data_IF_717694697680
#
_entry.id   IF_717694697680
#
_cell.length_a   1.000
_cell.length_b   1.000
_cell.length_c   1.000
_cell.angle_alpha   90.00
_cell.angle_beta   90.00
_cell.angle_gamma   90.00
#
_symmetry.space_group_name_H-M   'P 1'
#
loop_
_entity.id
_entity.type
_entity.pdbx_description
1 polymer ?
#
# COMPACT_ATOMS: atom_id res chain seq x y z
N UNK A 1 23.17 3.86 9.22
CA UNK A 1 23.90 2.75 8.75
C UNK A 1 22.70 1.97 7.39
N UNK A 2 21.45 1.99 7.48
CA UNK A 2 20.35 2.27 6.46
C UNK A 2 20.32 3.28 5.39
N UNK A 3 20.70 4.41 5.37
CA UNK A 3 21.03 5.70 4.56
C UNK A 3 21.74 4.59 3.34
N UNK A 4 23.09 4.11 4.00
CA UNK A 4 24.15 4.09 2.75
C UNK A 4 23.39 2.62 1.66
N UNK A 5 22.74 1.46 2.73
CA UNK A 5 22.07 0.41 1.88
C UNK A 5 21.29 0.51 0.80
N UNK A 6 19.83 1.94 1.11
CA UNK A 6 19.09 2.50 0.38
C UNK A 6 19.75 3.19 -0.90
N UNK A 7 20.71 3.82 -1.20
CA UNK A 7 21.03 4.21 -2.36
C UNK A 7 22.09 3.29 -2.89
N UNK A 8 22.30 2.60 -2.10
CA UNK A 8 23.04 1.36 -2.73
C UNK A 8 22.02 0.19 -3.76
N UNK A 9 20.86 0.15 -3.05
CA UNK A 9 19.91 -0.65 -3.51
C UNK A 9 19.11 -0.15 -4.82
N UNK A 10 18.98 1.59 -4.57
CA UNK A 10 18.84 2.35 -5.64
C UNK A 10 19.50 2.27 -7.00
N UNK A 11 20.61 2.36 -6.63
CA UNK A 11 21.60 2.23 -7.52
C UNK A 11 21.69 1.09 -8.67
N UNK A 12 21.66 -0.60 -8.17
CA UNK A 12 21.31 -1.53 -8.40
C UNK A 12 19.95 -2.43 -8.86
N UNK A 13 18.80 -1.60 -8.36
CA UNK A 13 17.70 -1.47 -9.04
C UNK A 13 17.73 -0.42 -10.42
N UNK A 14 18.35 0.26 -10.30
CA UNK A 14 18.44 1.34 -11.80
C UNK A 14 19.13 0.46 -12.78
N UNK A 15 20.34 0.01 -12.66
CA UNK A 15 21.15 -0.97 -13.26
C UNK A 15 20.82 -2.45 -13.69
N UNK A 16 19.58 -2.82 -13.01
CA UNK A 16 19.09 -3.66 -13.09
C UNK A 16 17.46 -3.43 -14.42
N UNK A 17 16.83 -2.26 -13.76
CA UNK A 17 15.94 -1.95 -15.23
C UNK A 17 16.55 -1.30 -16.42
N UNK A 18 17.61 -0.76 -16.21
CA UNK A 18 18.60 -0.68 -17.81
C UNK A 18 19.02 -1.67 -18.21
N UNK A 19 19.13 -2.67 -17.95
CA UNK A 19 19.51 -4.29 -18.80
C UNK A 19 18.00 -5.00 -19.07
N UNK A 20 17.36 -4.75 -18.06
CA UNK A 20 15.94 -5.75 -18.23
C UNK A 20 14.74 -4.59 -18.55
N UNK A 21 14.61 -3.41 -19.39
CA UNK A 21 13.21 -2.62 -18.91
C UNK A 21 11.99 -3.15 -18.72
N UNK A 22 11.78 -4.82 -19.81
CA UNK A 22 10.19 -4.94 -19.53
C UNK A 22 10.17 -5.82 -17.93
N UNK A 23 11.03 -5.82 -17.30
CA UNK A 23 10.70 -6.50 -16.35
C UNK A 23 10.28 -6.14 -14.97
N UNK A 24 8.85 -5.90 -14.85
CA UNK A 24 7.95 -5.25 -14.03
C UNK A 24 9.07 -5.31 -12.49
N UNK A 25 9.28 -6.63 -11.93
CA UNK A 25 10.01 -6.85 -10.80
C UNK A 25 10.97 -6.00 -10.18
N UNK A 26 11.72 -5.63 -11.41
CA UNK A 26 12.77 -4.58 -11.25
C UNK A 26 12.08 -3.32 -10.40
N UNK A 27 11.26 -2.58 -11.10
CA UNK A 27 10.76 -1.49 -11.04
C UNK A 27 9.43 -1.52 -9.64
N UNK A 28 9.16 -2.69 -9.27
CA UNK A 28 8.60 -2.81 -7.80
C UNK A 28 9.51 -2.81 -6.76
N UNK A 29 10.72 -3.34 -6.90
CA UNK A 29 11.88 -3.43 -6.31
C UNK A 29 12.49 -2.29 -5.78
N UNK A 30 12.56 -1.66 -6.76
CA UNK A 30 13.20 0.17 -6.72
C UNK A 30 12.12 0.70 -6.10
N UNK A 31 10.85 0.94 -6.47
CA UNK A 31 9.56 1.37 -5.39
C UNK A 31 9.71 1.13 -3.82
N UNK A 32 10.16 -0.11 -3.65
CA UNK A 32 10.35 -0.03 -2.10
C UNK A 32 11.29 0.51 -1.45
N UNK A 33 12.66 0.11 -2.12
CA UNK A 33 14.52 1.38 -1.91
C UNK A 33 13.44 2.85 -1.88
N UNK A 34 12.95 3.19 -3.16
CA UNK A 34 12.13 4.64 -3.10
C UNK A 34 11.12 4.95 -1.89
N UNK A 35 10.54 4.18 -1.20
CA UNK A 35 9.50 4.54 -0.39
C UNK A 35 10.69 4.55 0.84
N UNK A 36 11.68 3.79 1.18
CA UNK A 36 12.33 4.12 2.21
C UNK A 36 13.06 5.59 1.90
N UNK A 37 13.82 5.71 0.94
CA UNK A 37 14.35 6.99 0.60
C UNK A 37 13.83 8.20 0.86
N UNK A 38 12.38 8.34 1.07
CA UNK A 38 11.74 9.25 1.34
C UNK A 38 10.74 9.85 -0.36
N UNK A 39 11.47 9.13 -1.63
CA UNK A 39 11.30 9.45 -2.68
C UNK A 39 9.47 9.21 -3.13
N UNK A 40 8.37 9.39 -2.47
CA UNK A 40 7.05 8.92 -2.87
C UNK A 40 6.68 8.74 -3.92
N UNK A 41 6.89 10.36 -4.68
CA UNK A 41 6.84 9.77 -6.30
C UNK A 41 7.15 9.28 -7.35
N UNK A 42 8.89 9.02 -7.22
CA UNK A 42 8.81 7.77 -7.61
C UNK A 42 8.83 6.56 -7.72
N UNK A 43 8.51 6.37 -6.02
CA UNK A 43 7.77 4.95 -6.05
C UNK A 43 6.87 4.95 -6.50
N UNK A 44 5.75 5.85 -6.27
CA UNK A 44 4.40 5.31 -7.26
C UNK A 44 4.70 5.80 -8.93
N UNK A 45 5.52 6.13 -9.54
CA UNK A 45 5.87 5.93 -10.57
C UNK A 45 6.25 4.80 -11.19
N UNK A 46 6.76 4.02 -10.29
CA UNK A 46 7.78 2.42 -10.46
C UNK A 46 6.66 1.52 -10.62
N UNK A 47 5.65 1.51 -9.33
CA UNK A 47 4.68 0.94 -9.47
C UNK A 47 3.78 0.85 -10.27
N UNK A 48 3.13 2.40 -10.85
CA UNK A 48 2.38 2.00 -11.94
C UNK A 48 3.01 1.70 -13.82
N UNK A 49 4.47 1.52 -13.36
CA UNK A 49 4.68 0.88 -14.41
C UNK A 49 5.50 -0.61 -14.52
N UNK A 50 5.62 -0.92 -13.08
CA UNK A 50 5.07 -2.22 -12.81
C UNK A 50 4.07 -3.09 -13.16
N UNK A 51 2.62 -2.06 -12.92
CA UNK A 51 1.14 -2.83 -12.66
C UNK A 51 1.19 -3.11 -14.29
N UNK A 52 1.50 -1.54 -15.35
CA UNK A 52 1.60 -1.47 -17.07
C UNK A 52 2.14 -2.73 -17.42
N UNK A 53 3.86 -3.10 -17.28
CA UNK A 53 4.40 -4.19 -17.66
C UNK A 53 4.02 -5.90 -17.33
N UNK A 54 3.31 -5.59 -16.22
CA UNK A 54 3.00 -7.01 -15.96
C UNK A 54 1.13 -7.24 -16.09
N UNK A 55 0.77 -6.13 -16.88
CA UNK A 55 -0.74 -5.69 -17.37
C UNK A 55 -1.32 -6.26 -16.42
N UNK A 56 -1.00 -5.66 -15.16
CA UNK A 56 -2.40 -5.90 -14.02
C UNK A 56 -2.54 -7.79 -13.26
N UNK A 57 -1.62 -8.46 -13.88
CA UNK A 57 -1.42 -9.84 -13.43
C UNK A 57 -0.13 -10.42 -12.83
N UNK A 58 -0.06 -11.74 -12.59
CA UNK A 58 0.53 -12.67 -11.52
C UNK A 58 1.27 -12.12 -10.44
N UNK A 59 2.26 -12.20 -10.27
CA UNK A 59 2.85 -11.79 -8.44
C UNK A 59 3.60 -10.20 -8.62
N UNK A 60 4.35 -9.83 -9.93
CA UNK A 60 4.17 -8.29 -9.95
C UNK A 60 3.64 -7.73 -9.69
N UNK A 61 2.16 -7.67 -10.40
CA UNK A 61 1.19 -6.94 -10.09
C UNK A 61 0.77 -6.60 -9.02
N UNK A 62 0.27 -8.28 -8.22
CA UNK A 62 0.11 -8.17 -7.12
C UNK A 62 1.12 -7.73 -5.78
N UNK A 63 2.25 -7.44 -6.15
CA UNK A 63 2.82 -6.67 -5.29
C UNK A 63 3.02 -5.55 -5.34
N UNK A 64 2.91 -4.65 -6.55
CA UNK A 64 2.49 -3.70 -7.30
C UNK A 64 1.66 -2.76 -6.23
N UNK A 65 0.34 -3.31 -6.47
CA UNK A 65 -1.13 -2.92 -6.06
C UNK A 65 -0.97 -3.03 -4.68
N UNK A 66 -0.56 -4.06 -3.89
CA UNK A 66 -0.49 -3.82 -2.36
C UNK A 66 0.97 -2.79 -1.46
N UNK A 67 1.76 -2.45 -2.90
CA UNK A 67 2.37 -1.53 -1.89
C UNK A 67 1.91 0.32 -2.70
N UNK A 68 1.23 0.06 -3.73
CA UNK A 68 0.75 1.33 -3.97
C UNK A 68 -0.41 1.75 -3.14
N UNK A 69 -1.06 0.77 -2.23
CA UNK A 69 -2.15 0.72 -1.76
C UNK A 69 -1.57 0.90 -0.34
N UNK A 70 -0.51 0.51 0.10
CA UNK A 70 -0.05 0.96 1.08
C UNK A 70 0.56 2.76 1.43
N UNK A 71 0.60 3.11 0.37
CA UNK A 71 1.34 4.76 -0.13
C UNK A 71 0.35 5.16 0.18
N UNK A 72 -0.99 4.93 -0.81
CA UNK A 72 -2.29 5.83 -0.84
C UNK A 72 -2.49 5.77 0.81
N UNK A 73 -2.88 4.88 1.55
CA UNK A 73 -3.33 4.99 3.05
C UNK A 73 -2.62 5.65 3.68
N UNK A 74 -1.53 5.89 3.55
CA UNK A 74 -0.17 6.73 4.31
C UNK A 74 -0.38 7.95 3.83
N UNK A 75 -0.94 8.48 3.08
CA UNK A 75 -1.67 9.55 2.04
C UNK A 75 -2.73 9.64 2.71
N UNK A 76 -3.61 9.32 3.33
CA UNK A 76 -5.24 9.33 3.41
C UNK A 76 -5.88 9.47 2.42
N UNK A 77 -5.24 8.59 1.17
CA UNK A 77 -6.19 8.42 0.34
C UNK A 77 -7.00 6.60 0.16
N UNK A 78 -7.63 6.93 0.74
CA UNK A 78 -8.64 5.41 1.38
C UNK A 78 -8.94 4.65 -0.01
N UNK A 79 -9.91 5.91 -0.60
CA UNK A 79 -10.40 4.93 -1.99
C UNK A 79 -9.77 4.34 -2.84
N UNK A 80 -8.23 5.40 -2.86
CA UNK A 80 -7.13 4.68 -3.96
C UNK A 80 -6.60 3.38 -3.55
N UNK A 81 -6.75 3.52 -2.04
CA UNK A 81 -6.18 2.25 -1.46
C UNK A 81 -6.78 0.83 -1.56
N UNK A 82 -8.20 1.58 -1.38
CA UNK A 82 -8.81 -0.11 -1.20
C UNK A 82 -8.88 -0.45 -2.43
N UNK A 83 -9.10 0.26 -3.62
CA UNK A 83 -9.38 -0.16 -5.44
C UNK A 83 -7.64 -0.59 -5.54
N UNK A 84 -6.28 -0.31 -4.83
CA UNK A 84 -5.57 -0.86 -5.11
C UNK A 84 -5.45 -2.68 -4.35
N UNK A 85 -6.07 -2.57 -3.16
CA UNK A 85 -6.45 -3.62 -2.46
C UNK A 85 -7.14 -4.76 -2.77
N UNK A 86 -7.89 -3.95 -3.26
CA UNK A 86 -8.80 -5.28 -4.16
C UNK A 86 -8.26 -5.69 -5.08
N UNK A 87 -7.32 -5.23 -5.75
CA UNK A 87 -6.54 -5.49 -6.82
C UNK A 87 -5.62 -6.56 -6.68
N UNK A 88 -4.64 -6.40 -5.73
CA UNK A 88 -4.20 -7.32 -5.34
C UNK A 88 -4.72 -8.59 -4.43
N UNK A 89 -6.05 -8.45 -3.75
CA UNK A 89 -6.39 -9.53 -3.14
C UNK A 89 -7.57 -10.27 -4.56
N UNK A 90 -7.54 -9.99 -5.23
CA UNK A 90 -8.44 -10.69 -6.88
C UNK A 90 -6.85 -11.61 -7.26
N UNK A 91 -5.49 -11.01 -7.41
CA UNK A 91 -4.71 -11.45 -7.44
C UNK A 91 -3.56 -12.89 -6.79
N UNK A 92 -4.71 -12.90 -5.65
CA UNK A 92 -4.90 -14.09 -4.18
C UNK A 92 -3.43 -13.10 -3.15
N UNK A 93 -3.23 -12.28 -2.89
CA UNK A 93 -3.21 -11.65 -1.57
C UNK A 93 -3.52 -11.78 -0.35
N UNK A 94 -3.64 -12.58 0.68
CA UNK A 94 -3.85 -12.62 1.93
C UNK A 94 -3.75 -11.26 3.03
N UNK A 95 -2.64 -10.38 2.77
CA UNK A 95 -2.07 -9.52 3.58
C UNK A 95 -3.63 -7.96 3.01
N UNK A 96 -3.70 -8.15 1.44
CA UNK A 96 -4.86 -7.10 0.52
C UNK A 96 -5.89 -7.12 0.95
N UNK A 97 -6.46 -9.02 1.26
CA UNK A 97 -7.98 -9.36 1.67
C UNK A 97 -7.86 -8.75 3.33
N UNK A 98 -7.11 -8.99 3.83
CA UNK A 98 -6.93 -8.24 5.67
C UNK A 98 -7.15 -6.30 5.49
N UNK A 99 -6.32 -6.14 4.65
CA UNK A 99 -6.36 -4.46 4.93
C UNK A 99 -7.85 -3.97 4.14
N UNK A 100 -8.33 -4.80 3.25
CA UNK A 100 -10.07 -4.23 2.96
C UNK A 100 -10.97 -4.56 3.81
N UNK A 101 -10.68 -5.57 4.60
CA UNK A 101 -11.17 -5.77 5.84
C UNK A 101 -11.08 -4.30 6.81
N UNK A 102 -10.40 -3.89 7.26
CA UNK A 102 -9.66 -2.82 8.09
C UNK A 102 -10.34 -1.20 7.35
N UNK A 103 -10.58 -1.24 5.83
CA UNK A 103 -10.82 0.02 5.60
C UNK A 103 -12.43 -0.29 5.50
N UNK A 104 -13.04 -1.83 5.68
CA UNK A 104 -14.57 -1.60 5.61
C UNK A 104 -15.28 -0.22 6.69
N UNK A 105 -16.07 0.51 5.95
CA UNK A 105 -16.58 2.21 6.45
C UNK A 105 -17.82 1.38 7.83
N UNK A 106 -18.27 0.26 7.73
CA UNK A 106 -19.62 -0.47 8.53
C UNK A 106 -18.06 -1.03 9.85
N UNK A 107 -17.37 -1.54 9.41
CA UNK A 107 -16.04 -1.97 10.40
C UNK A 107 -15.99 -0.66 10.78
N UNK A 108 -15.69 0.19 10.85
CA UNK A 108 -15.42 1.58 11.44
C UNK A 108 -16.50 2.33 12.59
N UNK A 109 -18.09 2.21 11.80
CA UNK A 109 -18.82 2.99 12.67
C UNK A 109 -19.10 1.58 13.42
N UNK A 110 -19.22 0.21 13.01
CA UNK A 110 -19.87 -0.43 14.09
C UNK A 110 -18.78 -0.41 15.85
N UNK A 111 -17.35 -0.29 15.33
CA UNK A 111 -16.65 0.04 16.56
C UNK A 111 -16.66 1.64 17.30
N UNK A 112 -17.32 2.49 16.43
CA UNK A 112 -17.21 4.08 17.02
C UNK A 112 -18.52 3.91 17.72
N UNK A 113 -19.94 3.50 16.91
CA UNK A 113 -21.02 3.29 17.88
C UNK A 113 -20.52 2.64 19.41
N UNK A 114 -20.04 1.49 19.30
CA UNK A 114 -19.71 0.67 20.25
C UNK A 114 -18.99 1.01 21.32
N UNK A 115 -18.43 1.94 21.08
CA UNK A 115 -17.36 3.10 22.04
C UNK A 115 -18.21 3.96 23.07
N UNK A 116 -19.13 4.74 21.72
CA UNK A 116 -19.89 5.69 22.07
C UNK A 116 -21.26 5.29 23.38
N UNK A 117 -21.76 3.90 23.19
CA UNK A 117 -22.29 3.03 23.77
C UNK A 117 -21.61 2.85 25.23
N UNK A 118 -20.54 2.44 24.87
CA UNK A 118 -20.06 1.83 26.52
C UNK A 118 -19.83 2.73 27.08
N UNK A 119 -19.22 4.10 26.49
CA UNK A 119 -18.75 5.60 26.98
C UNK A 119 -20.11 6.35 27.97
N UNK A 120 -21.20 6.00 27.34
CA UNK A 120 -22.51 6.65 27.97
C UNK A 120 -23.00 6.05 29.27
N UNK A 121 -22.58 4.11 28.71
CA UNK A 121 -22.85 3.24 30.08
C UNK A 121 -21.85 3.33 31.10
N UNK A 122 -20.62 3.90 31.03
CA UNK A 122 -19.65 4.28 32.03
C UNK A 122 -19.78 5.37 32.72
N UNK A 123 -20.63 6.82 32.13
CA UNK A 123 -21.28 7.83 32.53
C UNK A 123 -22.29 8.34 32.56
N UNK A 124 -22.88 7.63 33.44
CA UNK A 124 -24.87 7.61 33.00
C UNK A 124 -25.03 9.10 33.42
N UNK A 125 -24.35 10.05 34.11
CA UNK A 125 -24.99 11.65 34.73
C UNK A 125 -24.12 12.82 33.68
N UNK A 126 -24.10 12.42 32.32
CA UNK A 126 -23.47 13.61 31.70
C UNK A 126 -24.06 14.07 30.87
N UNK A 127 -25.26 14.76 31.09
CA UNK A 127 -25.89 16.10 30.22
C UNK A 127 -26.34 16.92 31.61
N UNK A 128 -26.05 17.60 31.01
CA UNK A 128 -27.10 19.17 31.56
C UNK A 128 -27.28 19.39 30.56
#
# INVERSE_FOLDING_TARGET
AESGDVSTALERFGEAIRLLPERASGYNNRAQALRLHGDIAGALRDLDTAIRLSRGRGRAACQSFVQRGLVHRLQAREEDARRDFEHAARLGSAFARRQLVLLNPYAALCNQMLCEMLGRLRNPGGSA
#
